data_IF_034491101601
#
_entry.id   IF_034491101601
#
_cell.length_a   1.000
_cell.length_b   1.000
_cell.length_c   1.000
_cell.angle_alpha   90.00
_cell.angle_beta   90.00
_cell.angle_gamma   90.00
#
_symmetry.space_group_name_H-M   'P 1'
#
loop_
_entity.id
_entity.type
_entity.pdbx_description
1 polymer ?
#
# COMPACT_ATOMS: atom_id res chain seq x y z
N UNK A 1 2.02 18.27 -0.42
CA UNK A 1 2.37 18.57 1.09
C UNK A 1 3.37 18.18 1.83
N UNK A 2 4.64 18.92 2.28
CA UNK A 2 5.15 18.28 3.00
C UNK A 2 5.19 17.39 4.04
N UNK A 3 3.96 17.59 4.66
CA UNK A 3 3.72 16.57 6.23
C UNK A 3 3.03 15.08 5.61
N UNK A 4 2.17 15.77 4.35
CA UNK A 4 1.66 14.06 3.97
C UNK A 4 3.18 13.02 3.27
N UNK A 5 3.98 13.83 2.36
CA UNK A 5 5.22 13.37 2.35
C UNK A 5 5.88 12.70 3.33
N UNK A 6 6.25 13.28 4.51
CA UNK A 6 6.93 12.72 5.79
C UNK A 6 6.15 11.86 6.43
N UNK A 7 4.83 11.64 6.31
CA UNK A 7 4.30 10.38 6.43
C UNK A 7 3.69 9.46 6.06
N UNK A 8 4.04 9.52 4.42
CA UNK A 8 4.55 8.90 3.51
C UNK A 8 6.35 7.82 3.50
N UNK A 9 7.14 8.38 4.12
CA UNK A 9 8.34 8.36 4.31
C UNK A 9 8.64 7.20 5.85
N UNK A 10 7.50 8.07 6.91
CA UNK A 10 7.56 7.43 7.75
C UNK A 10 6.94 6.10 7.46
N UNK A 11 6.46 5.82 7.15
CA UNK A 11 4.84 4.55 6.96
C UNK A 11 5.79 3.64 6.36
N UNK A 12 6.42 4.21 4.93
CA UNK A 12 7.69 3.03 3.91
C UNK A 12 8.54 2.69 4.64
N UNK A 13 9.71 3.77 5.52
CA UNK A 13 10.18 3.12 6.21
C UNK A 13 10.12 1.54 7.46
N UNK A 14 8.93 1.86 8.05
CA UNK A 14 8.54 0.62 8.81
C UNK A 14 7.85 -0.73 7.91
N UNK A 15 7.00 -0.50 7.04
CA UNK A 15 6.95 -1.61 6.00
C UNK A 15 8.14 -2.45 5.63
N UNK A 16 9.04 -1.32 5.12
CA UNK A 16 10.41 -2.27 4.89
C UNK A 16 11.16 -2.42 5.79
N UNK A 17 11.20 -2.22 7.23
CA UNK A 17 11.82 -2.87 8.12
C UNK A 17 11.62 -4.04 8.48
N UNK A 18 13.15 -5.24 8.46
CA UNK A 18 12.95 -6.20 8.93
C UNK A 18 13.40 -6.54 10.27
N UNK A 19 13.58 -5.59 11.07
CA UNK A 19 13.43 -4.98 12.66
C UNK A 19 12.47 -3.96 12.80
N UNK A 20 12.74 -4.55 14.33
CA UNK A 20 11.51 -3.59 15.11
C UNK A 20 12.25 -1.76 14.88
N UNK A 21 10.92 -0.82 14.54
CA UNK A 21 11.89 0.12 14.71
C UNK A 21 11.14 1.54 16.24
N UNK A 22 12.03 2.26 16.91
CA UNK A 22 11.17 2.69 17.92
C UNK A 22 11.40 4.79 16.91
N UNK A 23 10.91 5.58 17.34
CA UNK A 23 10.33 6.73 16.91
C UNK A 23 11.87 7.36 16.44
N UNK A 24 12.87 7.02 17.51
CA UNK A 24 14.38 7.10 17.34
C UNK A 24 15.27 6.66 16.36
N UNK A 25 14.85 5.73 15.75
CA UNK A 25 15.27 4.99 15.07
C UNK A 25 14.62 5.61 13.70
N UNK A 26 13.41 5.67 13.23
CA UNK A 26 13.01 6.41 12.29
C UNK A 26 13.08 7.33 12.28
N UNK A 27 13.45 8.87 12.97
CA UNK A 27 14.49 9.89 13.22
C UNK A 27 15.40 9.67 12.51
N UNK A 28 16.46 8.77 12.72
CA UNK A 28 17.78 8.28 12.43
C UNK A 28 17.41 7.98 11.06
N UNK A 29 16.95 7.64 10.54
CA UNK A 29 16.93 7.07 9.38
C UNK A 29 16.11 7.69 8.13
N UNK A 30 15.52 8.61 8.92
CA UNK A 30 14.26 9.40 7.94
C UNK A 30 14.94 10.61 7.57
N UNK A 31 16.44 11.09 8.71
CA UNK A 31 16.64 12.60 8.62
C UNK A 31 15.95 13.01 9.49
N UNK A 32 14.44 13.40 10.00
CA UNK A 32 13.36 13.87 10.50
C UNK A 32 14.12 14.30 11.84
N UNK A 33 13.82 15.46 12.48
CA UNK A 33 13.96 15.82 13.83
C UNK A 33 13.09 14.92 14.52
N UNK A 34 13.34 14.94 15.86
CA UNK A 34 12.73 14.27 16.96
C UNK A 34 11.51 14.86 17.36
N UNK A 35 11.64 15.82 17.48
CA UNK A 35 10.19 16.65 17.87
C UNK A 35 9.10 16.35 16.28
N UNK A 36 9.79 16.27 14.77
CA UNK A 36 8.60 15.94 13.90
C UNK A 36 8.64 14.56 13.61
N UNK A 37 9.53 13.80 14.24
CA UNK A 37 8.87 12.46 14.30
C UNK A 37 7.76 12.26 15.39
N UNK A 38 7.90 12.68 16.36
CA UNK A 38 6.70 12.45 17.44
C UNK A 38 5.55 13.17 17.34
N UNK A 39 5.45 14.03 16.47
CA UNK A 39 4.16 14.60 15.99
C UNK A 39 3.26 13.77 15.07
N UNK A 40 4.08 13.29 13.98
CA UNK A 40 4.21 12.40 13.32
C UNK A 40 3.72 11.09 13.33
N UNK A 41 4.50 10.71 14.40
CA UNK A 41 3.94 9.20 15.41
C UNK A 41 2.94 9.52 15.82
N UNK A 42 2.63 10.48 16.85
CA UNK A 42 1.90 10.67 17.36
C UNK A 42 0.42 10.31 16.72
N UNK A 43 0.15 11.06 15.50
CA UNK A 43 -0.79 11.34 14.48
C UNK A 43 -1.12 9.87 13.96
N UNK A 44 0.06 9.02 13.72
CA UNK A 44 -0.36 7.42 12.92
C UNK A 44 -1.36 6.88 14.30
N UNK A 45 -0.71 7.32 15.69
CA UNK A 45 -1.32 6.43 16.86
C UNK A 45 -2.54 6.69 17.42
N UNK A 46 -3.05 8.10 17.06
CA UNK A 46 -4.48 8.63 17.49
C UNK A 46 -5.25 7.97 15.97
N UNK A 47 -4.67 7.85 14.68
CA UNK A 47 -5.85 7.08 13.79
C UNK A 47 -5.66 5.87 13.96
N UNK A 48 -5.05 5.19 14.09
CA UNK A 48 -5.02 3.53 14.31
C UNK A 48 -4.07 2.92 13.89
N UNK A 49 -3.43 3.54 12.50
CA UNK A 49 -2.06 3.52 11.73
C UNK A 49 -1.12 2.40 12.71
N UNK A 50 -0.82 3.37 13.45
CA UNK A 50 0.61 2.27 13.72
C UNK A 50 -0.28 1.73 15.68
N UNK A 51 0.65 1.05 16.35
CA UNK A 51 0.26 0.06 17.59
C UNK A 51 1.92 0.57 18.13
N UNK A 52 2.03 0.73 19.31
CA UNK A 52 3.07 0.70 20.65
C UNK A 52 3.44 -0.66 20.75
N UNK A 53 4.39 -1.03 20.52
CA UNK A 53 4.94 -2.80 20.81
C UNK A 53 5.25 -2.91 22.40
N UNK A 54 5.56 -4.09 22.79
CA UNK A 54 6.34 -4.17 23.60
C UNK A 54 7.79 -3.58 24.31
N UNK A 55 8.15 -2.99 25.12
CA UNK A 55 9.52 -2.34 25.81
C UNK A 55 10.02 -3.56 25.27
N UNK A 56 11.41 -2.89 24.21
CA UNK A 56 12.90 -3.68 24.06
C UNK A 56 13.62 -4.29 25.42
N UNK A 57 13.65 -5.08 26.35
CA UNK A 57 14.41 -4.97 27.79
C UNK A 57 15.77 -5.17 27.28
N UNK A 58 16.30 -5.21 26.36
CA UNK A 58 18.28 -4.56 26.53
C UNK A 58 18.63 -3.80 26.19
N UNK A 59 18.19 -2.65 27.26
CA UNK A 59 19.58 -1.48 26.90
C UNK A 59 20.11 -1.42 28.70
N UNK A 60 21.09 -2.27 28.65
CA UNK A 60 21.88 -2.07 29.93
C UNK A 60 21.87 -0.52 30.19
N UNK A 61 22.29 0.32 29.35
CA UNK A 61 22.05 1.55 29.71
C UNK A 61 21.12 2.69 28.95
N UNK A 62 20.27 3.14 29.09
CA UNK A 62 19.23 4.09 28.64
C UNK A 62 17.82 3.75 29.48
N UNK A 63 16.31 4.63 28.15
CA UNK A 63 15.26 4.53 28.50
C UNK A 63 14.59 3.36 27.49
N UNK A 64 13.72 2.31 27.97
CA UNK A 64 14.02 1.39 26.77
C UNK A 64 12.98 1.61 25.70
N UNK A 65 13.51 1.29 24.59
CA UNK A 65 13.28 1.82 23.37
C UNK A 65 11.90 1.08 22.77
N UNK A 66 10.81 1.71 22.71
CA UNK A 66 9.23 1.40 22.60
C UNK A 66 9.09 1.18 21.14
N UNK A 67 9.34 -0.12 20.28
CA UNK A 67 8.99 -0.08 18.56
C UNK A 67 7.71 0.31 18.69
N UNK A 68 7.26 0.55 17.58
CA UNK A 68 6.17 0.56 16.65
C UNK A 68 6.05 -0.49 15.64
N UNK A 69 4.27 -0.39 15.65
CA UNK A 69 4.32 -1.66 14.90
C UNK A 69 2.85 -0.99 13.55
N UNK A 70 2.85 -1.58 12.65
CA UNK A 70 1.61 -1.17 11.61
C UNK A 70 0.25 -2.02 12.32
N UNK A 71 -0.37 -1.07 12.70
CA UNK A 71 -1.69 -1.72 13.36
C UNK A 71 -2.48 -2.27 12.05
N UNK A 72 -2.40 -4.03 11.69
CA UNK A 72 -3.24 -4.65 11.01
C UNK A 72 -4.73 -4.45 11.30
N UNK A 73 -5.29 -5.11 10.35
CA UNK A 73 -6.73 -5.37 10.77
C UNK A 73 -7.84 -3.99 10.55
N UNK A 74 -7.21 -2.69 10.19
CA UNK A 74 -7.99 -1.56 9.67
C UNK A 74 -7.91 -0.85 8.70
N UNK A 75 -6.38 -0.56 7.76
CA UNK A 75 -6.34 -0.15 6.42
C UNK A 75 -6.03 -1.41 5.84
N UNK A 76 -6.03 -0.96 4.43
CA UNK A 76 -5.52 -1.70 3.45
C UNK A 76 -5.31 -0.95 2.21
N UNK A 77 -4.42 -1.28 1.39
CA UNK A 77 -4.20 -1.35 -0.07
C UNK A 77 -4.97 -2.44 -1.24
N UNK A 78 -5.04 -1.61 -2.22
CA UNK A 78 -6.04 -2.22 -3.52
C UNK A 78 -4.63 -2.43 -4.30
N UNK A 79 -4.09 -3.99 -5.04
CA UNK A 79 -3.56 -3.96 -5.68
C UNK A 79 -4.46 -4.36 -6.89
N UNK A 80 -4.52 -3.87 -8.00
CA UNK A 80 -5.39 -4.16 -9.33
C UNK A 80 -3.90 -4.48 -10.24
N UNK A 81 -4.56 -5.92 -11.20
CA UNK A 81 -3.81 -6.32 -12.11
C UNK A 81 -4.07 -6.97 -13.42
N UNK A 82 -3.59 -6.42 -14.38
CA UNK A 82 -3.80 -7.53 -15.84
C UNK A 82 -2.55 -7.80 -16.49
N UNK A 83 -2.07 -9.01 -16.45
CA UNK A 83 -0.95 -9.74 -17.90
C UNK A 83 -2.06 -10.76 -18.81
N UNK A 84 -0.92 -11.59 -19.19
CA UNK A 84 -1.36 -12.16 -20.39
C UNK A 84 -2.26 -13.60 -20.12
N UNK A 85 -2.33 -14.02 -18.68
CA UNK A 85 -3.15 -15.15 -18.01
C UNK A 85 -4.39 -14.40 -17.57
N UNK A 86 -5.02 -13.17 -17.06
CA UNK A 86 -5.88 -12.60 -16.58
C UNK A 86 -5.80 -11.48 -15.91
N UNK A 87 -6.72 -11.06 -14.95
CA UNK A 87 -6.70 -9.74 -14.45
C UNK A 87 -7.35 -10.27 -12.97
N UNK A 88 -6.98 -8.96 -11.85
CA UNK A 88 -7.39 -9.39 -10.45
C UNK A 88 -7.02 -8.81 -9.55
N UNK A 89 -7.52 -8.90 -8.43
CA UNK A 89 -6.99 -7.73 -7.22
C UNK A 89 -6.41 -8.41 -6.18
N UNK A 90 -5.65 -7.93 -5.48
CA UNK A 90 -5.33 -8.29 -3.84
C UNK A 90 -5.44 -7.18 -2.91
N UNK A 91 -5.79 -7.37 -1.77
CA UNK A 91 -6.47 -6.56 -0.54
C UNK A 91 -4.91 -6.47 0.69
N UNK A 92 -4.11 -6.06 0.77
CA UNK A 92 -3.02 -5.85 2.02
C UNK A 92 -2.87 -4.89 2.08
N UNK A 93 -1.95 -4.09 3.56
CA UNK A 93 -1.30 -3.41 3.85
C UNK A 93 -0.16 -3.71 5.18
N UNK A 94 0.16 -4.82 5.17
CA UNK A 94 0.82 -5.39 6.42
C UNK A 94 1.70 -6.65 6.22
N UNK A 95 1.50 -6.85 4.66
CA UNK A 95 2.02 -8.43 4.36
C UNK A 95 0.92 -9.63 4.39
N UNK A 96 -0.18 -9.18 5.24
CA UNK A 96 -1.59 -10.01 5.19
C UNK A 96 -2.59 -9.94 4.05
N UNK A 97 -2.50 -10.80 3.19
CA UNK A 97 -3.55 -10.83 1.78
C UNK A 97 -5.21 -10.87 2.95
N UNK A 98 -5.83 -10.08 2.67
CA UNK A 98 -7.00 -10.28 3.38
C UNK A 98 -8.13 -10.33 2.60
N UNK A 99 -7.78 -10.21 0.93
CA UNK A 99 -9.02 -10.36 -0.09
C UNK A 99 -8.10 -10.39 -1.26
N UNK A 100 -8.36 -11.62 -1.71
CA UNK A 100 -7.52 -11.94 -3.53
C UNK A 100 -8.62 -12.66 -4.17
N UNK A 101 -8.53 -12.26 -5.61
CA UNK A 101 -9.66 -12.37 -6.79
C UNK A 101 -8.91 -12.81 -8.12
N UNK A 102 -9.05 -13.57 -8.51
CA UNK A 102 -8.11 -13.70 -10.04
C UNK A 102 -9.19 -14.60 -10.95
N UNK A 103 -9.15 -13.54 -12.13
CA UNK A 103 -10.24 -14.30 -13.56
C UNK A 103 -9.06 -14.34 -14.36
N UNK A 104 -8.97 -15.89 -14.79
CA UNK A 104 -8.24 -16.52 -16.03
C UNK A 104 -8.80 -15.75 -17.45
N UNK A 105 -8.31 -15.47 -18.16
CA UNK A 105 -8.54 -15.02 -19.60
C UNK A 105 -7.92 -15.03 -20.48
N UNK A 106 -7.82 -15.01 -21.68
CA UNK A 106 -7.20 -14.88 -22.56
C UNK A 106 -6.95 -13.65 -22.78
N UNK A 107 -6.42 -13.14 -22.81
CA UNK A 107 -5.77 -11.25 -22.40
C UNK A 107 -4.87 -11.35 -23.81
N UNK A 108 -4.65 -12.13 -25.22
CA UNK A 108 -4.61 -11.41 -26.01
C UNK A 108 -5.35 -10.98 -27.14
N UNK A 109 -5.59 -9.88 -27.15
CA UNK A 109 -6.63 -9.19 -28.20
C UNK A 109 -7.86 -8.69 -27.36
N UNK A 110 -7.62 -8.99 -26.22
CA UNK A 110 -8.70 -8.56 -25.26
C UNK A 110 -9.17 -7.14 -25.17
N UNK A 111 -10.37 -6.76 -26.09
CA UNK A 111 -10.71 -5.00 -25.69
C UNK A 111 -10.54 -4.51 -23.79
N UNK A 112 -9.57 -3.16 -24.28
CA UNK A 112 -8.89 -2.62 -22.61
C UNK A 112 -10.25 -2.06 -22.15
N UNK A 113 -11.25 -1.87 -23.11
CA UNK A 113 -12.20 -1.26 -22.54
C UNK A 113 -13.35 -2.22 -21.25
N UNK A 114 -13.02 -3.22 -21.95
CA UNK A 114 -14.16 -4.21 -21.58
C UNK A 114 -13.25 -4.80 -20.04
N UNK A 115 -11.91 -5.50 -20.23
CA UNK A 115 -10.62 -5.57 -19.09
C UNK A 115 -11.07 -4.47 -18.03
N UNK A 116 -10.60 -3.38 -18.73
CA UNK A 116 -11.20 -1.91 -17.02
C UNK A 116 -12.36 -1.97 -16.59
N UNK A 117 -13.37 -2.40 -16.77
CA UNK A 117 -14.92 -2.48 -16.77
C UNK A 117 -14.54 -3.65 -15.89
N UNK A 118 -14.46 -4.74 -15.98
CA UNK A 118 -14.16 -5.57 -14.93
C UNK A 118 -13.35 -5.69 -14.14
N UNK A 119 -12.34 -5.16 -14.02
CA UNK A 119 -11.38 -4.75 -12.98
C UNK A 119 -12.14 -3.34 -12.14
N UNK A 120 -12.79 -2.56 -12.64
CA UNK A 120 -13.98 -1.34 -11.81
C UNK A 120 -14.56 -2.29 -11.00
N UNK A 121 -15.55 -3.38 -11.64
CA UNK A 121 -16.46 -4.19 -11.16
C UNK A 121 -15.54 -5.15 -9.96
N UNK A 122 -14.86 -5.56 -10.01
CA UNK A 122 -14.22 -6.44 -8.84
C UNK A 122 -13.97 -5.47 -7.77
N UNK A 123 -13.21 -4.09 -7.99
CA UNK A 123 -12.62 -3.39 -7.19
C UNK A 123 -13.92 -3.06 -6.45
N UNK A 124 -14.81 -2.46 -6.95
CA UNK A 124 -16.04 -2.37 -6.36
C UNK A 124 -16.60 -3.06 -5.17
N UNK A 125 -16.73 -4.43 -5.49
CA UNK A 125 -16.99 -5.62 -4.93
C UNK A 125 -16.23 -5.47 -3.87
N UNK A 126 -14.53 -5.64 -3.78
CA UNK A 126 -13.86 -6.07 -3.08
C UNK A 126 -14.16 -4.57 -2.06
N UNK A 127 -14.18 -3.39 -2.20
CA UNK A 127 -14.38 -1.97 -1.16
C UNK A 127 -15.44 -2.45 -0.44
N UNK A 128 -16.52 -2.70 -1.13
CA UNK A 128 -18.02 -3.15 -0.11
C UNK A 128 -17.09 -4.04 0.84
N UNK A 129 -17.06 -5.41 0.21
CA UNK A 129 -16.71 -6.34 0.88
C UNK A 129 -15.60 -5.71 2.40
N UNK A 130 -14.37 -4.52 2.14
CA UNK A 130 -13.86 -4.60 3.10
C UNK A 130 -14.69 -3.59 4.01
N UNK A 131 -14.98 -2.86 3.58
CA UNK A 131 -15.95 -1.90 4.46
C UNK A 131 -17.25 -2.61 5.30
N UNK A 132 -18.02 -4.02 4.65
CA UNK A 132 -18.30 -4.54 6.01
C UNK A 132 -17.38 -4.99 7.42
N UNK A 133 -16.51 -5.36 6.23
CA UNK A 133 -15.32 -6.14 7.88
C UNK A 133 -15.09 -4.80 8.53
N UNK A 134 -15.15 -3.61 8.36
CA UNK A 134 -14.50 -2.25 9.14
C UNK A 134 -13.01 -1.71 8.36
N UNK A 135 -12.33 -2.31 7.69
CA UNK A 135 -11.74 -2.01 6.72
C UNK A 135 -11.56 -0.55 6.19
N UNK A 136 -10.69 0.45 6.09
CA UNK A 136 -10.41 1.04 5.16
C UNK A 136 -9.20 1.29 3.93
N UNK A 137 -9.94 1.23 2.90
CA UNK A 137 -9.08 1.39 1.98
C UNK A 137 -8.35 2.66 1.65
N UNK A 138 -6.99 2.72 1.73
CA UNK A 138 -6.05 3.69 1.79
C UNK A 138 -5.63 4.29 0.04
N UNK A 139 -5.72 3.07 -0.23
CA UNK A 139 -5.67 3.66 -2.11
C UNK A 139 -5.32 1.86 -2.76
N UNK A 140 -5.50 2.65 -4.19
CA UNK A 140 -5.44 1.55 -5.12
C UNK A 140 -4.13 1.85 -5.96
N UNK A 141 -3.36 0.80 -6.33
CA UNK A 141 -2.48 0.68 -7.62
C UNK A 141 -2.99 -0.17 -8.59
N UNK A 142 -2.44 -0.03 -9.51
CA UNK A 142 -2.58 -0.51 -11.02
C UNK A 142 -1.51 -1.42 -11.39
N UNK A 143 -1.10 -2.48 -11.74
CA UNK A 143 -0.11 -3.44 -12.84
C UNK A 143 -0.25 -3.46 -13.62
N UNK A 144 0.27 -2.65 -14.65
CA UNK A 144 0.11 -3.32 -16.07
C UNK A 144 1.51 -3.92 -16.57
N UNK A 145 1.33 -5.08 -17.74
CA UNK A 145 2.94 -5.31 -18.53
C UNK A 145 3.26 -4.34 -19.32
N UNK A 146 3.45 -3.16 -19.24
CA UNK A 146 3.75 -2.23 -20.50
C UNK A 146 4.40 -0.95 -19.57
N UNK A 147 4.69 0.33 -20.10
CA UNK A 147 5.33 1.33 -19.90
C UNK A 147 4.14 2.23 -19.44
N UNK A 148 4.24 2.91 -18.25
CA UNK A 148 3.49 3.89 -17.85
C UNK A 148 3.93 5.08 -17.71
N UNK A 149 3.72 6.53 -17.89
CA UNK A 149 4.52 7.63 -18.02
C UNK A 149 4.01 8.24 -16.55
N UNK A 150 4.53 9.20 -16.07
CA UNK A 150 4.84 10.29 -14.85
C UNK A 150 3.04 10.77 -14.95
N UNK A 151 2.69 10.99 -15.81
CA UNK A 151 1.20 11.63 -16.27
C UNK A 151 0.27 10.66 -15.94
N UNK A 152 0.44 9.50 -16.03
CA UNK A 152 -0.80 8.01 -16.12
C UNK A 152 -0.94 7.87 -17.61
N UNK A 153 -0.14 7.98 -18.52
CA UNK A 153 -0.56 7.18 -19.65
C UNK A 153 0.44 5.56 -20.14
N UNK A 154 -0.53 4.87 -20.53
CA UNK A 154 0.48 3.93 -21.04
C UNK A 154 0.35 3.82 -22.20
N UNK A 155 2.00 3.85 -23.09
CA UNK A 155 2.36 4.03 -24.01
C UNK A 155 2.17 2.63 -24.86
N UNK A 156 2.30 1.59 -24.28
CA UNK A 156 1.58 0.09 -24.88
C UNK A 156 1.80 -0.75 -24.03
N UNK A 157 0.86 -1.43 -24.41
CA UNK A 157 1.01 -3.09 -23.61
C UNK A 157 1.33 -4.31 -24.41
N UNK A 158 2.58 -4.42 -25.49
CA UNK A 158 2.57 -5.35 -26.08
C UNK A 158 1.86 -6.94 -26.33
N UNK A 159 1.90 -7.22 -24.92
CA UNK A 159 2.06 -8.64 -24.52
C UNK A 159 0.40 -8.57 -24.62
N UNK A 160 -0.62 -7.52 -24.54
CA UNK A 160 -2.01 -7.31 -24.36
C UNK A 160 -2.71 -6.99 -25.76
N UNK A 161 -1.82 -6.67 -26.74
CA UNK A 161 -1.86 -5.99 -28.32
C UNK A 161 -2.98 -4.30 -27.75
N UNK A 162 -2.36 -4.01 -26.65
CA UNK A 162 -3.23 -2.72 -26.16
C UNK A 162 -1.73 -1.96 -27.07
N UNK A 163 -2.41 -0.87 -26.90
CA UNK A 163 -1.92 0.58 -27.83
C UNK A 163 -1.52 1.80 -26.02
N UNK A 164 -1.75 3.13 -26.90
CA UNK A 164 -1.62 3.99 -25.94
C UNK A 164 -2.75 4.50 -25.50
N UNK A 165 -3.40 4.37 -23.67
CA UNK A 165 -4.08 4.75 -23.32
C UNK A 165 -3.93 5.78 -22.22
N UNK A 166 -5.07 6.87 -22.01
CA UNK A 166 -4.93 7.14 -21.06
C UNK A 166 -5.90 6.54 -19.73
N UNK A 167 -4.89 6.70 -18.53
CA UNK A 167 -5.21 5.74 -16.98
C UNK A 167 -6.07 7.06 -16.44
N UNK A 168 -6.39 8.15 -16.48
CA UNK A 168 -6.86 9.01 -15.33
C UNK A 168 -8.53 8.86 -15.82
#
# INVERSE_FOLDING_TARGET
DLRNHNLSVVLDSLLRATEPMSRADLAKKTGLTKAAMSVLVSLMLDNEILVEGAPSGQSLYGRPSIPLEIKGGRLCGMGLQANTDGYGVVLDLDGSVVGEQWVDADMANADERAIFARLDELALQQEEALAKKGYVLAGTGLALPGLVTDDMRLLGARNLGWERLDLK
#
